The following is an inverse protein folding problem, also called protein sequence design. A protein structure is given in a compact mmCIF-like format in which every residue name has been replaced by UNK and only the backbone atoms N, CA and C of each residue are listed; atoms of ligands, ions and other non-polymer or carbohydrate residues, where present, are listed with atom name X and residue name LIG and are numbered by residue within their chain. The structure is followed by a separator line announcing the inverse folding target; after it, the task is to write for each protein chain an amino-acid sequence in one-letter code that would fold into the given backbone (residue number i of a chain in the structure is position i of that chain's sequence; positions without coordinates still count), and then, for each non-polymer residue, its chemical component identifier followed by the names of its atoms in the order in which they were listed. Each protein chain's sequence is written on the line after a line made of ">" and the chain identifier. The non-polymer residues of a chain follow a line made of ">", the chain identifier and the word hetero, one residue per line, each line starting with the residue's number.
data_IF_388954476343
#
_entry.id   IF_388954476343
#
_cell.length_a   1.000
_cell.length_b   1.000
_cell.length_c   1.000
_cell.angle_alpha   90.00
_cell.angle_beta   90.00
_cell.angle_gamma   90.00
#
_symmetry.space_group_name_H-M   'P 1'
#
loop_
_entity.id
_entity.type
_entity.pdbx_description
1 polymer ?
#
# COMPACT_ATOMS: atom_id res chain seq x y z
N UNK A 1 5.35 -16.64 -30.52
CA UNK A 1 5.54 -16.95 -28.85
C UNK A 1 6.61 -15.98 -28.74
N UNK A 2 6.69 -14.68 -28.07
CA UNK A 2 7.23 -14.46 -27.20
C UNK A 2 6.98 -14.30 -25.94
N UNK A 3 8.51 -15.07 -25.09
CA UNK A 3 8.56 -15.44 -23.78
C UNK A 3 8.60 -14.27 -23.22
N UNK A 4 7.49 -14.79 -22.60
CA UNK A 4 7.28 -13.21 -21.20
C UNK A 4 8.09 -13.77 -20.23
N UNK A 5 9.28 -13.59 -20.28
CA UNK A 5 10.03 -13.50 -19.13
C UNK A 5 9.79 -13.09 -17.63
N UNK A 6 9.27 -13.89 -16.68
CA UNK A 6 8.84 -13.36 -15.25
C UNK A 6 9.41 -12.17 -14.92
N UNK A 7 9.22 -11.23 -14.77
CA UNK A 7 10.12 -10.25 -14.30
C UNK A 7 9.98 -10.13 -12.94
N UNK A 8 11.35 -10.30 -12.48
CA UNK A 8 11.55 -10.45 -11.10
C UNK A 8 11.20 -8.92 -10.38
N UNK A 9 10.32 -8.43 -9.64
CA UNK A 9 10.73 -6.98 -9.17
C UNK A 9 10.73 -7.44 -7.04
N UNK A 10 11.44 -6.23 -7.04
CA UNK A 10 11.72 -6.01 -5.29
C UNK A 10 11.40 -4.51 -4.79
N UNK A 11 10.96 -4.74 -3.66
CA UNK A 11 10.93 -3.59 -2.96
C UNK A 11 12.12 -3.37 -1.65
N UNK A 12 13.03 -2.07 -2.55
CA UNK A 12 13.60 -1.71 -1.40
C UNK A 12 13.27 -0.91 -0.08
N UNK A 13 13.13 -1.66 0.89
CA UNK A 13 11.78 -1.18 1.78
C UNK A 13 12.67 -1.54 3.25
N UNK A 14 12.50 -1.00 4.60
CA UNK A 14 13.28 -1.13 5.74
C UNK A 14 12.63 -0.84 6.92
N UNK A 15 12.39 -1.89 7.61
CA UNK A 15 12.06 -1.67 8.98
C UNK A 15 12.79 -0.36 9.63
N UNK A 16 12.55 0.57 10.08
CA UNK A 16 10.74 0.57 10.69
C UNK A 16 9.82 0.99 9.78
N UNK A 17 9.76 1.67 8.82
CA UNK A 17 9.33 2.51 8.32
C UNK A 17 7.71 1.45 7.82
N UNK A 18 8.00 0.54 7.09
CA UNK A 18 7.35 -0.45 6.43
C UNK A 18 7.91 -2.21 6.65
N UNK A 19 6.94 -2.71 6.14
CA UNK A 19 7.10 -4.65 6.60
C UNK A 19 5.81 -4.72 5.04
N UNK A 20 6.88 -5.77 5.24
CA UNK A 20 6.19 -6.71 3.37
C UNK A 20 5.61 -7.80 4.63
N UNK A 21 4.75 -8.13 4.08
CA UNK A 21 3.53 -8.91 4.56
C UNK A 21 3.87 -10.45 3.81
N UNK A 22 4.21 -11.42 4.42
CA UNK A 22 4.72 -12.71 3.52
C UNK A 22 3.36 -13.22 3.06
N UNK A 23 2.88 -14.52 2.12
CA UNK A 23 1.87 -15.00 2.00
C UNK A 23 2.74 -16.45 2.21
N UNK A 24 1.92 -17.53 2.69
CA UNK A 24 1.95 -19.01 2.72
C UNK A 24 2.63 -19.06 4.26
N UNK A 25 2.85 -20.49 4.90
CA UNK A 25 3.09 -20.82 5.99
C UNK A 25 4.61 -20.90 6.17
N UNK A 26 5.45 -20.67 5.14
CA UNK A 26 6.66 -20.98 4.86
C UNK A 26 7.49 -19.96 6.04
N UNK A 27 6.63 -18.24 6.34
CA UNK A 27 7.42 -17.74 6.15
C UNK A 27 7.02 -16.80 7.90
N UNK A 28 5.75 -17.20 8.05
CA UNK A 28 5.29 -17.14 9.27
C UNK A 28 5.77 -17.12 10.66
N UNK A 29 6.16 -18.08 10.73
CA UNK A 29 6.37 -18.48 12.32
C UNK A 29 8.05 -17.96 12.77
N UNK A 30 8.83 -17.30 11.88
CA UNK A 30 9.86 -16.34 12.08
C UNK A 30 9.49 -14.83 12.13
N UNK A 31 8.54 -14.42 11.37
CA UNK A 31 7.86 -13.28 10.96
C UNK A 31 6.78 -12.42 12.33
N UNK A 32 6.05 -13.69 12.36
CA UNK A 32 5.01 -12.98 13.71
C UNK A 32 6.10 -12.67 14.93
N UNK A 33 6.62 -13.14 15.57
CA UNK A 33 7.60 -12.42 16.95
C UNK A 33 8.25 -11.90 16.38
N UNK A 34 8.78 -11.66 15.48
CA UNK A 34 9.49 -9.98 15.10
C UNK A 34 8.71 -9.35 14.76
N UNK A 35 7.62 -8.91 14.25
CA UNK A 35 6.24 -7.72 14.12
C UNK A 35 6.11 -7.60 15.61
N UNK A 36 5.37 -8.62 16.07
CA UNK A 36 5.00 -8.48 17.43
C UNK A 36 6.07 -7.45 18.35
N UNK A 37 7.20 -7.80 18.11
CA UNK A 37 8.26 -7.53 18.94
C UNK A 37 8.39 -6.06 18.60
N UNK A 38 8.15 -5.96 17.14
CA UNK A 38 8.75 -4.19 16.41
C UNK A 38 7.06 -3.27 16.67
N UNK A 39 6.05 -3.91 17.48
CA UNK A 39 4.73 -2.81 17.32
C UNK A 39 4.68 -2.75 18.61
N UNK A 40 5.21 -3.39 19.96
CA UNK A 40 5.47 -3.27 21.15
C UNK A 40 6.59 -2.07 21.17
N UNK A 41 7.63 -2.38 20.43
CA UNK A 41 8.49 -1.16 20.22
C UNK A 41 7.92 0.12 19.87
N UNK A 42 7.41 0.55 19.06
CA UNK A 42 6.74 1.36 18.57
C UNK A 42 5.91 2.15 19.33
N UNK A 43 4.97 1.40 19.57
CA UNK A 43 3.87 1.74 20.79
C UNK A 43 4.26 1.98 22.14
N UNK A 44 5.61 1.31 22.43
CA UNK A 44 6.15 1.92 23.95
C UNK A 44 6.83 3.27 23.28
N UNK A 45 7.48 3.64 22.37
CA UNK A 45 8.14 5.00 21.85
C UNK A 45 7.15 6.48 21.42
N UNK A 46 5.70 5.46 21.23
CA UNK A 46 4.83 6.65 20.67
C UNK A 46 3.73 6.82 22.37
N UNK A 47 4.13 6.27 23.03
CA UNK A 47 3.67 6.61 24.46
C UNK A 47 4.40 7.32 24.89
N UNK A 48 5.67 7.25 25.23
CA UNK A 48 6.72 8.37 25.99
C UNK A 48 7.04 9.16 25.35
N UNK A 49 6.37 9.53 23.77
CA UNK A 49 6.61 10.81 23.21
C UNK A 49 5.13 11.82 23.40
N UNK A 50 3.93 11.52 23.57
CA UNK A 50 2.96 11.59 23.08
C UNK A 50 1.87 11.58 24.43
N UNK A 51 2.26 10.89 25.46
CA UNK A 51 1.70 10.61 26.62
C UNK A 51 0.42 9.95 26.52
N UNK A 52 -0.46 9.65 27.51
CA UNK A 52 -1.94 8.13 27.44
C UNK A 52 -2.57 8.87 26.23
N UNK A 53 -2.69 7.60 25.44
CA UNK A 53 -3.53 8.32 24.30
C UNK A 53 -4.98 8.62 24.66
N UNK A 54 -5.74 9.72 24.10
CA UNK A 54 -6.76 9.64 24.15
C UNK A 54 -7.90 8.42 24.04
N UNK A 55 -9.02 8.36 24.67
CA UNK A 55 -9.65 6.77 25.20
C UNK A 55 -10.60 7.06 23.70
N UNK A 56 -11.07 7.36 22.79
CA UNK A 56 -11.43 7.07 21.36
C UNK A 56 -11.15 6.12 20.69
N UNK A 57 -10.46 5.48 20.61
CA UNK A 57 -10.20 4.86 19.32
C UNK A 57 -10.08 3.05 20.49
N UNK A 58 -10.55 1.99 19.50
CA UNK A 58 -10.82 0.98 19.20
C UNK A 58 -9.23 0.44 19.58
N UNK A 59 -8.77 0.03 20.43
CA UNK A 59 -7.14 -0.54 20.29
C UNK A 59 -7.64 -2.03 19.69
N UNK A 60 -7.26 -1.79 18.39
CA UNK A 60 -7.60 -3.71 18.06
C UNK A 60 -5.86 -4.26 18.95
N UNK A 61 -5.62 -5.58 19.06
CA UNK A 61 -4.68 -6.21 19.92
C UNK A 61 -3.46 -6.47 18.82
N UNK A 62 -2.31 -6.11 19.20
CA UNK A 62 -1.12 -6.83 17.99
C UNK A 62 -1.72 -8.28 17.33
N UNK A 63 -2.24 -9.04 18.11
CA UNK A 63 -2.65 -9.96 17.09
C UNK A 63 -3.47 -10.24 16.30
N UNK A 64 -4.59 -9.15 16.65
CA UNK A 64 -5.90 -9.45 16.01
C UNK A 64 -4.89 -8.51 14.86
N UNK A 65 -4.29 -8.00 14.41
CA UNK A 65 -4.03 -6.85 13.76
C UNK A 65 -2.86 -7.47 12.36
N UNK A 66 -2.12 -8.59 13.19
CA UNK A 66 -1.62 -9.32 12.02
C UNK A 66 -2.35 -9.97 11.69
N UNK A 67 -3.10 -10.96 11.94
CA UNK A 67 -3.97 -12.18 11.46
C UNK A 67 -4.87 -11.38 10.28
N UNK A 68 -5.55 -9.86 11.09
CA UNK A 68 -5.74 -9.44 9.63
C UNK A 68 -4.58 -8.59 8.37
N UNK A 69 -3.76 -8.56 9.07
CA UNK A 69 -3.07 -8.21 7.58
C UNK A 69 -2.51 -9.41 6.80
N UNK A 70 -2.76 -10.94 7.69
CA UNK A 70 -1.96 -12.32 6.88
C UNK A 70 -3.19 -12.27 5.85
N UNK A 71 -4.31 -12.24 6.59
CA UNK A 71 -6.20 -12.62 5.93
C UNK A 71 -6.30 -11.87 4.49
N UNK A 72 -5.60 -10.43 4.44
CA UNK A 72 -5.38 -9.87 3.57
C UNK A 72 -4.41 -9.89 2.50
N UNK A 73 -3.41 -10.10 2.79
CA UNK A 73 -2.32 -10.67 1.99
C UNK A 73 -2.86 -12.11 1.36
N UNK A 74 -3.31 -12.93 2.00
CA UNK A 74 -3.56 -14.15 1.04
C UNK A 74 -4.67 -14.30 0.49
N UNK A 75 -5.80 -12.70 -0.05
CA UNK A 75 -7.25 -12.84 -0.38
C UNK A 75 -6.13 -12.42 -1.88
N UNK A 76 -5.30 -11.67 -1.64
CA UNK A 76 -4.99 -11.03 -3.01
C UNK A 76 -4.38 -11.77 -3.79
N UNK A 77 -4.25 -11.62 -5.56
CA UNK A 77 -3.67 -12.32 -6.44
C UNK A 77 -2.18 -12.32 -6.33
N UNK A 78 -1.99 -13.17 -7.47
CA UNK A 78 -0.80 -14.02 -6.83
C UNK A 78 0.12 -13.04 -7.29
N UNK A 79 -0.15 -11.99 -8.55
CA UNK A 79 0.59 -10.86 -8.79
C UNK A 79 0.66 -9.61 -7.80
N UNK A 80 0.20 -9.14 -7.29
CA UNK A 80 -0.05 -8.49 -5.89
C UNK A 80 0.62 -8.87 -4.71
N UNK A 81 1.42 -8.06 -3.96
CA UNK A 81 2.07 -8.06 -2.35
C UNK A 81 1.23 -7.06 -1.99
N UNK A 82 1.22 -7.22 -0.63
CA UNK A 82 0.65 -6.45 0.52
C UNK A 82 2.24 -6.04 1.32
N UNK A 83 1.63 -4.45 1.42
CA UNK A 83 2.93 -4.01 2.48
C UNK A 83 2.13 -3.18 3.64
N UNK A 84 2.98 -3.00 4.48
CA UNK A 84 2.19 -1.97 5.61
C UNK A 84 3.28 -0.81 5.98
N UNK A 85 2.87 0.49 5.93
CA UNK A 85 3.63 1.57 6.70
C UNK A 85 3.30 1.36 8.24
N UNK A 86 4.35 1.04 8.90
CA UNK A 86 4.64 1.14 10.20
C UNK A 86 5.01 2.66 11.28
N UNK A 87 5.27 3.65 10.25
CA UNK A 87 5.74 5.13 11.26
C UNK A 87 4.95 5.39 11.14
N UNK A 88 3.31 5.70 11.24
CA UNK A 88 2.23 6.64 11.62
C UNK A 88 2.14 5.64 12.98
N UNK A 89 2.24 7.53 13.90
CA UNK A 89 2.15 6.99 15.39
C UNK A 89 0.36 7.23 15.46
N UNK A 90 0.22 6.60 16.44
CA UNK A 90 -1.16 6.41 16.90
C UNK A 90 -2.42 5.22 15.91
N UNK A 91 -1.46 4.82 14.72
CA UNK A 91 -2.24 4.18 13.71
C UNK A 91 -2.05 3.03 13.67
N UNK A 92 -2.78 1.79 12.83
CA UNK A 92 -2.28 0.52 12.82
C UNK A 92 -1.85 0.99 11.61
N UNK A 93 -0.83 -0.61 11.18
CA UNK A 93 -0.13 -0.26 9.76
C UNK A 93 -1.14 -0.46 9.11
N UNK A 94 -0.99 0.47 8.44
CA UNK A 94 -1.62 1.01 6.87
C UNK A 94 -1.03 0.23 5.87
N UNK A 95 -2.16 -0.57 5.49
CA UNK A 95 -2.09 -1.87 3.83
C UNK A 95 -1.66 -0.86 2.79
N UNK A 96 -0.94 -1.30 2.13
CA UNK A 96 -0.51 -0.76 0.83
C UNK A 96 -0.71 -1.98 -0.02
N UNK A 97 -1.51 -2.30 -1.32
CA UNK A 97 -1.62 -3.10 -2.13
C UNK A 97 -0.46 -2.69 -3.01
N UNK A 98 0.45 -3.52 -3.60
CA UNK A 98 1.78 -3.20 -4.73
C UNK A 98 1.28 -4.01 -6.06
N UNK A 99 1.12 -4.07 -7.34
CA UNK A 99 1.06 -4.57 -8.14
C UNK A 99 2.00 -4.17 -9.22
N UNK A 100 2.74 -5.50 -9.77
CA UNK A 100 3.79 -5.05 -10.74
C UNK A 100 3.37 -5.99 -11.96
N UNK A 101 2.47 -4.88 -13.16
CA UNK A 101 2.47 -5.96 -14.12
C UNK A 101 2.81 -5.64 -15.30
N UNK A 102 3.41 -6.36 -16.42
CA UNK A 102 4.13 -6.40 -17.90
C UNK A 102 2.54 -5.44 -18.69
N UNK A 103 3.21 -4.95 -19.10
CA UNK A 103 1.77 -3.58 -20.72
C UNK A 103 1.90 -4.62 -21.61
N UNK A 104 0.89 -4.56 -21.64
CA UNK A 104 0.82 -5.60 -22.76
C UNK A 104 0.36 -4.61 -24.06
N UNK A 105 0.14 -5.62 -25.21
CA UNK A 105 0.38 -5.10 -26.58
C UNK A 105 -0.62 -3.57 -26.78
N UNK A 106 -1.82 -3.96 -26.26
CA UNK A 106 -3.26 -2.53 -25.98
C UNK A 106 -3.22 -2.19 -24.77
N UNK A 107 -1.73 -1.89 -24.01
CA UNK A 107 -1.44 -0.85 -22.89
C UNK A 107 -3.04 -0.17 -22.50
N UNK A 108 -3.73 -0.77 -21.01
CA UNK A 108 -4.71 -0.02 -20.72
C UNK A 108 -4.39 1.17 -20.62
N UNK A 109 -5.02 2.39 -20.19
CA UNK A 109 -4.50 3.87 -20.08
C UNK A 109 -4.19 3.52 -18.07
N UNK A 110 -3.11 4.44 -18.19
CA UNK A 110 -2.90 4.26 -16.99
C UNK A 110 -3.72 5.08 -15.82
N UNK A 111 -4.53 6.24 -16.31
CA UNK A 111 -5.66 6.46 -15.68
C UNK A 111 -6.77 5.50 -15.40
N UNK A 112 -6.68 4.88 -16.40
CA UNK A 112 -7.99 3.83 -16.06
C UNK A 112 -7.50 2.52 -15.07
N UNK A 113 -5.99 2.42 -14.94
CA UNK A 113 -5.26 1.34 -14.26
C UNK A 113 -5.21 1.97 -12.46
N UNK A 114 -5.21 3.30 -12.37
CA UNK A 114 -4.89 4.12 -11.38
C UNK A 114 -6.68 4.00 -10.59
N UNK A 115 -7.19 3.84 -11.45
CA UNK A 115 -9.16 4.15 -10.93
C UNK A 115 -9.68 5.37 -11.24
N UNK A 116 -8.84 6.47 -12.04
CA UNK A 116 -9.34 7.50 -12.21
C UNK A 116 -10.82 7.42 -12.87
N UNK A 117 -10.82 6.56 -13.93
CA UNK A 117 -11.61 6.14 -14.44
C UNK A 117 -12.79 5.16 -14.23
N UNK A 118 -14.20 5.32 -14.23
CA UNK A 118 -15.25 4.40 -13.81
C UNK A 118 -15.60 4.75 -12.93
N UNK A 119 -16.66 3.38 -12.46
CA UNK A 119 -17.63 3.45 -10.62
C UNK A 119 -18.13 4.70 -10.29
N UNK A 120 -18.71 5.00 -9.56
CA UNK A 120 -19.66 6.31 -9.25
C UNK A 120 -18.91 6.98 -8.11
N UNK A 121 -18.19 7.64 -8.30
CA UNK A 121 -16.94 8.44 -6.94
C UNK A 121 -18.41 9.72 -6.64
N UNK A 122 -18.15 9.53 -5.35
CA UNK A 122 -18.78 10.96 -4.74
C UNK A 122 -18.44 12.15 -5.25
N UNK A 123 -17.18 12.62 -6.31
CA UNK A 123 -16.75 13.29 -6.97
C UNK A 123 -16.12 13.16 -7.70
N UNK A 124 -15.50 14.13 -8.77
CA UNK A 124 -14.78 13.61 -9.73
C UNK A 124 -13.19 13.08 -9.00
N UNK A 125 -12.43 12.28 -9.40
CA UNK A 125 -11.45 11.82 -8.58
C UNK A 125 -9.97 12.54 -9.14
N UNK A 126 -9.32 13.58 -8.03
CA UNK A 126 -8.57 14.07 -8.17
C UNK A 126 -7.00 13.40 -8.58
N UNK A 127 -6.92 14.31 -9.67
CA UNK A 127 -5.48 13.58 -10.88
C UNK A 127 -4.27 14.58 -10.50
N UNK A 128 -3.00 14.02 -9.63
CA UNK A 128 -1.92 14.94 -9.57
C UNK A 128 -0.83 14.00 -10.68
N UNK A 129 0.37 14.85 -11.57
CA UNK A 129 1.61 14.48 -11.99
C UNK A 129 2.10 13.83 -10.73
N UNK A 130 2.83 12.71 -10.62
CA UNK A 130 4.06 12.32 -9.75
C UNK A 130 5.36 13.59 -10.25
N UNK A 131 6.29 13.84 -8.73
CA UNK A 131 7.14 14.60 -9.03
C UNK A 131 8.42 13.76 -10.08
N UNK A 132 9.23 14.71 -10.92
CA UNK A 132 10.01 13.71 -12.19
C UNK A 132 10.67 13.38 -11.57
N UNK A 133 11.20 12.78 -10.54
CA UNK A 133 12.46 11.60 -10.07
C UNK A 133 11.53 10.54 -10.33
N UNK A 134 10.50 10.49 -10.41
CA UNK A 134 9.44 9.15 -10.27
C UNK A 134 9.33 8.57 -11.72
N UNK A 135 9.37 9.22 -12.41
CA UNK A 135 9.27 9.33 -14.23
C UNK A 135 7.82 9.62 -14.54
N UNK A 136 7.51 9.27 -15.68
CA UNK A 136 5.98 9.52 -15.88
C UNK A 136 4.62 8.44 -14.71
N UNK A 137 4.33 9.25 -14.18
CA UNK A 137 3.08 8.70 -13.22
C UNK A 137 2.46 9.86 -12.51
N UNK A 138 1.76 8.93 -12.39
CA UNK A 138 -0.01 9.69 -11.55
C UNK A 138 -0.27 9.23 -10.08
N UNK A 139 -0.76 9.99 -9.14
CA UNK A 139 -1.46 9.94 -8.56
C UNK A 139 -2.83 10.08 -8.31
N UNK A 140 -3.99 9.37 -8.05
CA UNK A 140 -5.45 9.48 -8.09
C UNK A 140 -5.78 9.19 -6.39
N UNK A 141 -6.79 10.53 -6.77
CA UNK A 141 -7.43 10.07 -5.00
C UNK A 141 -8.82 10.34 -5.32
N UNK A 142 -9.33 9.31 -4.59
CA UNK A 142 -11.27 9.10 -5.27
C UNK A 142 -11.65 8.73 -4.08
N UNK A 143 -12.93 9.28 -4.22
CA UNK A 143 -13.81 9.36 -2.74
C UNK A 143 -14.87 8.22 -3.47
N UNK A 144 -15.48 7.41 -2.71
CA UNK A 144 -16.32 6.55 -2.96
C UNK A 144 -17.09 6.20 -1.40
N UNK A 145 -17.96 5.86 -1.81
CA UNK A 145 -19.81 5.57 -0.20
C UNK A 145 -19.55 4.09 -0.40
N UNK A 146 -19.39 3.41 0.66
CA UNK A 146 -19.26 2.09 1.16
C UNK A 146 -21.20 1.59 0.94
N UNK A 147 -21.67 0.37 1.21
CA UNK A 147 -23.15 0.02 1.39
C UNK A 147 -23.88 0.70 2.77
N UNK A 148 -22.88 1.15 3.45
CA UNK A 148 -23.46 1.34 5.17
C UNK A 148 -23.59 2.98 4.62
N UNK A 149 -22.89 3.79 3.43
CA UNK A 149 -22.86 4.85 3.56
C UNK A 149 -21.90 5.89 4.12
N UNK A 150 -20.93 5.59 4.48
CA UNK A 150 -19.58 5.78 4.90
C UNK A 150 -18.09 5.79 4.14
N UNK A 151 -18.10 7.40 3.65
CA UNK A 151 -17.02 8.01 2.73
C UNK A 151 -15.03 7.36 3.00
N UNK A 152 -15.02 6.56 1.87
CA UNK A 152 -13.37 5.93 1.75
C UNK A 152 -13.10 6.46 0.81
N UNK A 153 -11.84 6.96 1.35
CA UNK A 153 -10.88 7.64 0.23
C UNK A 153 -9.45 6.23 -0.38
N UNK A 154 -9.45 6.07 -1.32
CA UNK A 154 -8.61 5.07 -2.59
C UNK A 154 -7.73 6.28 -3.31
N UNK A 155 -6.25 6.25 -2.87
CA UNK A 155 -5.24 6.76 -3.03
C UNK A 155 -4.53 6.02 -4.15
N UNK A 156 -4.23 5.81 -5.09
CA UNK A 156 -3.73 5.24 -6.19
C UNK A 156 -2.25 5.88 -6.32
N UNK A 157 -0.97 5.25 -6.59
CA UNK A 157 0.05 5.66 -7.15
C UNK A 157 0.45 5.11 -8.38
N UNK A 158 0.63 5.31 -9.64
CA UNK A 158 0.67 3.98 -10.63
C UNK A 158 1.92 5.08 -11.92
N UNK A 159 2.84 4.20 -12.18
CA UNK A 159 3.71 4.40 -12.90
C UNK A 159 4.07 3.82 -13.96
N UNK A 160 3.91 3.87 -15.00
CA UNK A 160 4.56 3.14 -16.43
C UNK A 160 6.28 3.75 -16.56
N UNK A 161 6.83 2.27 -16.56
CA UNK A 161 8.66 2.48 -16.68
C UNK A 161 8.83 1.05 -17.31
N UNK A 162 9.76 0.85 -18.34
CA UNK A 162 10.61 -0.12 -19.12
C UNK A 162 9.16 -1.51 -19.21
N UNK A 163 8.08 -0.85 -19.70
CA UNK A 163 7.20 -1.72 -20.49
C UNK A 163 6.46 -2.93 -18.91
N UNK A 164 6.39 -1.91 -17.88
CA UNK A 164 5.32 -2.39 -16.67
C UNK A 164 4.97 -1.06 -15.89
N UNK A 165 3.76 -2.06 -15.77
CA UNK A 165 2.88 -0.77 -14.64
C UNK A 165 3.32 -1.15 -13.11
N UNK A 166 3.35 0.01 -12.41
CA UNK A 166 3.80 -0.08 -11.34
C UNK A 166 2.68 0.62 -10.34
N UNK A 167 1.68 -0.06 -9.54
CA UNK A 167 0.39 0.55 -8.77
C UNK A 167 0.49 0.36 -7.41
N UNK A 168 0.53 1.30 -6.89
CA UNK A 168 0.33 1.55 -5.45
C UNK A 168 -1.01 1.68 -5.03
N UNK A 169 -1.69 0.90 -4.19
CA UNK A 169 -3.44 1.18 -4.05
C UNK A 169 -3.12 1.33 -2.39
N UNK A 170 -3.88 2.26 -1.69
CA UNK A 170 -4.04 2.52 -0.53
C UNK A 170 -5.72 2.65 -0.66
N UNK A 171 -6.63 2.40 0.76
CA UNK A 171 -7.62 2.69 0.73
C UNK A 171 -7.60 2.65 2.04
N UNK A 172 -8.58 4.02 2.79
CA UNK A 172 -9.21 4.61 4.38
C UNK A 172 -10.22 5.03 4.11
N UNK A 173 -11.07 4.94 5.55
CA UNK A 173 -12.10 6.08 6.00
C UNK A 173 -11.62 7.04 7.00
N UNK A 174 -10.07 6.86 7.02
CA UNK A 174 -9.46 8.00 8.05
C UNK A 174 -9.02 9.32 7.12
N UNK A 175 -10.18 10.14 6.62
CA UNK A 175 -9.53 11.05 5.61
C UNK A 175 -8.50 12.02 5.93
N UNK A 176 -8.57 12.28 7.20
CA UNK A 176 -7.59 12.97 7.86
C UNK A 176 -5.76 12.49 6.96
N UNK A 177 -5.84 10.95 7.06
CA UNK A 177 -4.48 10.99 6.71
C UNK A 177 -4.41 10.72 5.05
N UNK A 178 -5.19 10.98 4.41
CA UNK A 178 -4.96 11.02 2.56
C UNK A 178 -3.92 12.13 2.31
N UNK A 179 -3.83 13.56 3.25
CA UNK A 179 -2.88 14.44 2.47
C UNK A 179 -1.31 14.29 3.48
N UNK A 180 -1.28 13.09 4.42
CA UNK A 180 -0.44 13.02 5.15
C UNK A 180 0.45 11.84 4.86
N UNK A 181 -0.57 10.70 3.67
CA UNK A 181 -0.25 9.56 3.82
C UNK A 181 0.59 9.48 2.01
N UNK A 182 0.09 10.39 0.95
CA UNK A 182 0.32 10.51 0.01
C UNK A 182 1.27 10.79 -0.26
N UNK A 183 2.06 11.73 0.02
CA UNK A 183 3.64 11.65 -0.16
C UNK A 183 4.67 10.59 0.17
N UNK A 184 4.39 9.27 1.25
CA UNK A 184 4.40 7.94 1.79
C UNK A 184 4.66 7.43 0.79
N UNK A 185 3.20 7.15 -0.29
CA UNK A 185 3.28 6.75 -1.09
C UNK A 185 3.90 6.48 -2.24
N UNK A 186 4.29 7.79 -2.19
CA UNK A 186 5.07 8.13 -3.89
C UNK A 186 6.80 7.72 -3.43
N UNK A 187 7.19 8.17 -1.95
CA UNK A 187 8.40 7.56 -1.43
C UNK A 187 7.94 5.73 -1.77
N UNK A 188 7.32 4.73 -1.55
CA UNK A 188 7.05 3.54 -1.52
C UNK A 188 7.25 3.38 -3.23
N UNK A 189 6.50 4.06 -4.06
CA UNK A 189 6.43 3.82 -5.43
C UNK A 189 8.17 3.87 -5.99
N UNK A 190 8.94 5.19 -5.21
CA UNK A 190 10.61 5.36 -5.65
C UNK A 190 10.83 3.80 -5.58
N UNK A 191 10.60 3.17 -4.29
CA UNK A 191 11.13 2.08 -3.46
C UNK A 191 11.45 0.74 -4.33
N UNK A 192 10.07 0.89 -5.27
CA UNK A 192 9.67 -0.51 -6.17
C UNK A 192 11.16 -0.76 -7.30
N UNK A 193 11.89 -1.86 -7.19
CA UNK A 193 13.07 -1.90 -8.37
C UNK A 193 12.30 -2.72 -9.15
N UNK A 194 12.49 -2.82 -10.61
CA UNK A 194 12.55 -3.75 -11.49
C UNK A 194 13.31 -4.37 -11.83
N UNK A 195 13.51 -5.90 -12.08
CA UNK A 195 14.67 -6.69 -12.17
C UNK A 195 14.55 -7.18 -13.85
N UNK A 196 15.02 -7.35 -14.49
CA UNK A 196 15.48 -8.68 -15.81
C UNK A 196 15.61 -10.32 -14.74
N UNK A 197 14.70 -11.15 -15.61
CA UNK A 197 14.80 -12.43 -14.60
C UNK A 197 16.64 -12.44 -15.58
N UNK A 198 17.60 -12.88 -14.77
CA UNK A 198 18.50 -13.58 -15.07
C UNK A 198 18.78 -14.50 -15.46
#
# INVERSE_FOLDING_TARGET
>A
MTNTAERVWSLDIGFPDWLSIPRGARDIDWWRPAVTLAFETLSEADHQLRGPLSESGTVIGVDEAIDTLLDFAESLPADQRLVAALGLPDRWPLPVVVAVTAVEDEPQDLLAAAGARGGRPIELPLVDYLPDELGDGIRVTRFDLDDEGAVWATVCCARRADDVDTILTWRTNKLDLVPRFSPVLESLLGAVRIGSAA
#
